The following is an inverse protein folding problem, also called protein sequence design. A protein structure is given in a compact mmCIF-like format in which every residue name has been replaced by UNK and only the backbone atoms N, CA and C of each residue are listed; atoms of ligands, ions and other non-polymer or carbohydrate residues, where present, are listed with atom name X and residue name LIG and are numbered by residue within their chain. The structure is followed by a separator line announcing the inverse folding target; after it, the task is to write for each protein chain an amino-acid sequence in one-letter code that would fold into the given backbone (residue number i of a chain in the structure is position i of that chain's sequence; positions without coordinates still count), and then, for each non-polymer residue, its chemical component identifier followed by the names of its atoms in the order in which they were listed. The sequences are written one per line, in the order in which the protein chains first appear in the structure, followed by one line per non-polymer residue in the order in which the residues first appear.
data_IF_649278541111
#
_entry.id   IF_649278541111
#
_cell.length_a   1.000
_cell.length_b   1.000
_cell.length_c   1.000
_cell.angle_alpha   90.00
_cell.angle_beta   90.00
_cell.angle_gamma   90.00
#
_symmetry.space_group_name_H-M   'P 1'
#
loop_
_entity.id
_entity.type
_entity.pdbx_description
1 polymer ?
#
# COMPACT_ATOMS: atom_id res chain seq x y z
N UNK A 1 -16.76 -24.69 -29.43
CA UNK A 1 -15.47 -24.75 -28.25
C UNK A 1 -15.72 -24.27 -27.03
N UNK A 2 -14.83 -25.85 -26.66
CA UNK A 2 -15.48 -25.94 -24.78
C UNK A 2 -13.25 -25.73 -24.33
N UNK A 3 -13.95 -24.51 -22.91
CA UNK A 3 -13.04 -25.14 -22.20
C UNK A 3 -11.49 -24.45 -22.03
N UNK A 4 -11.50 -23.26 -22.00
CA UNK A 4 -10.31 -22.01 -21.79
C UNK A 4 -10.53 -21.30 -20.69
N UNK A 5 -11.55 -21.45 -20.07
CA UNK A 5 -11.40 -20.84 -18.68
C UNK A 5 -11.43 -21.40 -17.63
N UNK A 6 -10.47 -22.71 -17.18
CA UNK A 6 -10.12 -23.56 -16.30
C UNK A 6 -8.82 -23.58 -15.75
N UNK A 7 -8.11 -22.52 -16.10
CA UNK A 7 -6.43 -22.72 -16.04
C UNK A 7 -6.49 -21.40 -14.74
N UNK A 8 -7.28 -20.87 -14.26
CA UNK A 8 -6.80 -19.74 -13.66
C UNK A 8 -6.95 -20.13 -12.27
N UNK A 9 -5.75 -20.66 -11.74
CA UNK A 9 -5.55 -20.93 -9.88
C UNK A 9 -5.69 -19.92 -9.32
N UNK A 10 -6.60 -20.13 -8.39
CA UNK A 10 -7.06 -18.44 -7.76
C UNK A 10 -5.79 -18.67 -7.20
N UNK A 11 -4.97 -17.70 -7.64
CA UNK A 11 -3.66 -17.32 -6.31
C UNK A 11 -4.08 -16.75 -5.41
N UNK A 12 -4.18 -17.44 -3.79
CA UNK A 12 -4.26 -17.13 -2.80
C UNK A 12 -3.87 -15.77 -2.13
N UNK A 13 -4.90 -14.29 -3.10
CA UNK A 13 -4.32 -13.41 -2.42
C UNK A 13 -4.74 -13.23 -0.76
N UNK A 14 -3.87 -13.06 -0.06
CA UNK A 14 -3.96 -12.12 1.62
C UNK A 14 -4.02 -10.82 1.17
N UNK A 15 -5.17 -10.52 1.12
CA UNK A 15 -5.19 -8.84 1.43
C UNK A 15 -4.35 -8.24 2.83
N UNK A 16 -4.21 -9.05 3.98
CA UNK A 16 -3.86 -8.86 5.00
C UNK A 16 -2.27 -9.05 5.14
N UNK A 17 -1.79 -9.75 3.95
CA UNK A 17 0.21 -9.40 3.70
C UNK A 17 0.02 -8.46 2.68
N UNK A 18 -0.81 -8.22 1.52
CA UNK A 18 -0.46 -6.87 1.31
C UNK A 18 -0.08 -5.65 1.84
N UNK A 19 -1.31 -5.16 2.60
CA UNK A 19 -1.11 -4.22 4.02
C UNK A 19 -0.06 -4.26 4.75
N UNK A 20 0.59 -5.45 4.97
CA UNK A 20 1.48 -5.37 6.24
C UNK A 20 2.65 -5.27 5.09
N UNK A 21 2.88 -5.81 4.15
CA UNK A 21 4.54 -5.31 3.09
C UNK A 21 3.88 -3.31 3.28
N UNK A 22 2.92 -3.58 2.41
CA UNK A 22 3.15 -2.19 2.11
C UNK A 22 3.37 -1.23 3.54
N UNK A 23 2.93 -1.62 4.57
CA UNK A 23 3.08 -0.61 5.86
C UNK A 23 4.45 -1.03 6.21
N UNK A 24 5.00 -2.15 6.41
CA UNK A 24 6.63 -2.18 6.25
C UNK A 24 7.54 -1.10 4.98
N UNK A 25 7.01 -0.93 4.14
CA UNK A 25 7.89 -0.46 2.83
C UNK A 25 7.49 0.95 3.38
N UNK A 26 6.44 1.77 3.48
CA UNK A 26 6.18 2.90 4.51
C UNK A 26 6.78 3.56 5.44
N UNK A 27 7.21 2.48 6.31
CA UNK A 27 7.65 2.58 8.05
C UNK A 27 9.52 2.83 7.43
N UNK A 28 9.99 1.81 6.75
CA UNK A 28 11.13 2.09 6.10
C UNK A 28 11.66 3.07 5.24
N UNK A 29 11.24 3.57 4.71
CA UNK A 29 11.36 4.62 3.55
C UNK A 29 11.22 5.98 3.48
N UNK A 30 9.90 6.19 4.42
CA UNK A 30 9.38 7.06 4.98
C UNK A 30 11.22 8.25 5.81
N UNK A 31 11.59 7.62 6.79
CA UNK A 31 12.48 7.75 7.82
C UNK A 31 13.66 7.95 6.60
N UNK A 32 14.50 7.11 5.89
CA UNK A 32 15.25 7.32 4.95
C UNK A 32 15.36 8.72 4.28
N UNK A 33 14.05 8.67 3.60
CA UNK A 33 13.93 9.90 2.60
C UNK A 33 13.99 11.42 3.24
N UNK A 34 13.66 11.17 4.76
CA UNK A 34 13.37 12.30 5.40
C UNK A 34 15.01 12.57 6.16
N UNK A 35 15.80 11.67 6.29
CA UNK A 35 17.29 11.71 6.66
C UNK A 35 17.50 12.31 5.39
N UNK A 36 17.53 12.10 4.10
CA UNK A 36 17.98 12.82 3.09
C UNK A 36 17.89 13.78 2.99
N UNK A 37 16.56 14.52 3.02
CA UNK A 37 16.82 15.35 2.97
C UNK A 37 17.23 16.62 4.13
N UNK A 38 17.14 16.29 5.44
CA UNK A 38 17.88 16.19 6.41
C UNK A 38 19.19 16.65 6.17
N UNK A 39 19.72 15.86 5.60
CA UNK A 39 21.61 16.08 5.25
C UNK A 39 21.70 16.54 3.71
N UNK A 40 20.82 16.99 3.17
CA UNK A 40 21.10 16.89 1.86
C UNK A 40 20.89 18.58 1.36
N UNK A 41 19.69 19.12 1.69
CA UNK A 41 19.09 20.28 1.46
C UNK A 41 17.71 20.49 1.80
N UNK A 42 17.57 21.54 2.87
CA UNK A 42 16.21 21.63 3.79
C UNK A 42 15.55 23.30 3.09
N UNK A 43 15.92 23.63 2.07
CA UNK A 43 15.69 24.69 1.15
C UNK A 43 13.67 24.43 1.08
N UNK A 44 13.80 23.06 0.53
CA UNK A 44 12.36 22.90 -0.13
C UNK A 44 11.91 21.45 0.72
N UNK A 45 10.98 21.18 1.02
CA UNK A 45 10.81 20.07 2.09
C UNK A 45 9.73 19.40 1.04
N UNK A 46 10.71 19.33 0.16
CA UNK A 46 9.61 17.82 -0.81
C UNK A 46 9.39 16.34 -0.41
N UNK A 47 10.09 15.49 0.65
CA UNK A 47 9.62 14.81 1.49
C UNK A 47 7.80 14.59 1.73
N UNK A 48 7.42 15.71 2.35
CA UNK A 48 6.30 16.17 2.46
C UNK A 48 5.28 16.38 2.14
N UNK A 49 5.24 16.29 0.73
CA UNK A 49 4.74 16.08 -0.18
C UNK A 49 4.07 14.32 -0.66
N UNK A 50 5.49 14.13 -0.46
CA UNK A 50 5.58 12.50 -0.99
C UNK A 50 4.62 11.65 0.25
N UNK A 51 5.50 11.70 1.34
CA UNK A 51 4.73 11.36 2.78
C UNK A 51 3.13 11.28 2.55
N UNK A 52 2.71 12.54 2.46
CA UNK A 52 1.09 12.92 2.43
C UNK A 52 0.73 11.96 1.40
N UNK A 53 1.25 11.86 -0.16
CA UNK A 53 0.55 11.04 -0.99
C UNK A 53 0.61 9.39 -0.67
N UNK A 54 1.37 8.96 -0.13
CA UNK A 54 1.53 7.58 -0.17
C UNK A 54 0.91 7.52 1.96
N UNK A 55 0.71 8.06 2.49
CA UNK A 55 0.22 8.01 3.45
C UNK A 55 -1.36 7.76 3.15
N UNK A 56 -2.17 8.68 2.52
CA UNK A 56 -2.74 8.10 1.84
C UNK A 56 -3.45 7.06 1.06
N UNK A 57 -2.31 6.71 -0.02
CA UNK A 57 -2.57 5.44 -0.47
C UNK A 57 -2.95 4.51 0.95
N UNK A 58 -1.69 4.33 2.00
CA UNK A 58 -1.72 3.17 2.98
C UNK A 58 -2.95 3.30 3.52
N UNK A 59 -3.86 4.45 3.73
CA UNK A 59 -5.04 5.01 4.21
C UNK A 59 -5.97 3.94 3.87
N UNK A 60 -5.94 4.55 2.51
CA UNK A 60 -6.97 3.57 1.53
C UNK A 60 -6.71 1.84 1.62
N UNK A 61 -5.48 1.53 1.44
CA UNK A 61 -5.39 0.21 1.77
C UNK A 61 -6.02 -0.06 3.17
N UNK A 62 -5.73 0.22 3.76
CA UNK A 62 -6.19 0.18 5.46
C UNK A 62 -7.61 -0.24 5.36
N UNK A 63 -8.68 0.55 4.66
CA UNK A 63 -9.83 0.74 4.49
C UNK A 63 -10.16 -0.55 3.65
N UNK A 64 -9.34 -0.58 2.70
CA UNK A 64 -9.68 -2.10 1.69
C UNK A 64 -9.62 -3.21 2.48
N UNK A 65 -9.20 -3.51 3.76
CA UNK A 65 -8.85 -4.79 3.92
C UNK A 65 -9.53 -4.65 5.37
N UNK A 66 -9.33 -3.53 5.95
CA UNK A 66 -10.19 -3.93 7.46
C UNK A 66 -11.56 -3.00 7.23
N UNK A 67 -11.67 -2.68 6.62
CA UNK A 67 -13.32 -1.80 6.83
C UNK A 67 -14.21 -1.72 5.91
N UNK A 68 -13.64 -2.40 4.64
CA UNK A 68 -15.31 -2.40 3.50
C UNK A 68 -15.05 -4.42 3.81
N UNK A 69 -15.65 -4.57 4.41
CA UNK A 69 -16.09 -5.99 4.54
C UNK A 69 -17.21 -6.50 3.38
N UNK A 70 -16.88 -6.68 2.59
CA UNK A 70 -17.68 -7.59 1.52
C UNK A 70 -18.80 -8.15 1.93
N UNK A 71 -20.23 -7.84 2.24
CA UNK A 71 -21.31 -8.04 2.88
C UNK A 71 -22.23 -9.20 1.79
N UNK A 72 -21.86 -10.45 1.34
CA UNK A 72 -22.89 -11.30 0.49
C UNK A 72 -23.60 -11.05 0.64
N UNK A 73 -24.66 -11.20 0.60
CA UNK A 73 -26.13 -10.52 0.99
C UNK A 73 -26.52 -11.56 -0.18
N UNK A 74 -26.88 -13.23 1.11
CA UNK A 74 -27.31 -14.55 0.86
C UNK A 74 -29.04 -13.69 0.08
#
# INVERSE_FOLDING_TARGET
MKNLANGQTTAHHNPKKGFRIHLLVFVLTIPVIWLIWFFTDRTYPWPAWQTAAWATGLLFHFLGVYVFKKRIKN
#
